data_IF_667929582512
#
_entry.id   IF_667929582512
#
_cell.length_a   1.000
_cell.length_b   1.000
_cell.length_c   1.000
_cell.angle_alpha   90.00
_cell.angle_beta   90.00
_cell.angle_gamma   90.00
#
_symmetry.space_group_name_H-M   'P 1'
#
loop_
_entity.id
_entity.type
_entity.pdbx_description
1 polymer ?
#
# COMPACT_ATOMS: atom_id res chain seq x y z
N UNK A 1 13.52 11.88 -8.52
CA UNK A 1 13.50 12.49 -7.10
C UNK A 1 14.62 11.84 -5.72
N UNK A 2 13.40 10.67 -5.55
CA UNK A 2 14.92 9.90 -4.48
C UNK A 2 16.33 10.06 -4.33
N UNK A 3 16.72 9.40 -6.15
CA UNK A 3 18.26 9.87 -6.20
C UNK A 3 18.70 11.47 -5.74
N UNK A 4 17.68 12.43 -6.29
CA UNK A 4 18.52 13.78 -6.24
C UNK A 4 18.19 14.00 -4.43
N UNK A 5 17.00 13.39 -3.72
CA UNK A 5 17.17 13.38 -2.30
C UNK A 5 18.41 12.79 -1.29
N UNK A 6 18.72 11.80 -1.65
CA UNK A 6 20.24 10.74 -1.56
C UNK A 6 21.77 11.70 -1.68
N UNK A 7 21.57 12.78 -2.74
CA UNK A 7 22.43 13.46 -3.11
C UNK A 7 22.66 14.66 -2.55
N UNK A 8 21.73 14.87 -1.20
CA UNK A 8 21.75 16.24 -0.71
C UNK A 8 20.58 17.38 -1.39
N UNK A 9 19.87 16.87 -2.45
CA UNK A 9 18.73 17.94 -2.58
C UNK A 9 17.73 18.22 -1.77
N UNK A 10 17.98 19.48 -1.04
CA UNK A 10 16.69 19.28 -0.04
C UNK A 10 15.34 20.05 -0.77
N UNK A 11 15.12 20.37 -1.55
CA UNK A 11 13.81 20.29 -2.19
C UNK A 11 13.16 19.01 -2.51
N UNK A 12 14.32 18.26 -3.52
CA UNK A 12 13.84 16.68 -3.49
C UNK A 12 13.57 15.77 -2.01
N UNK A 13 13.86 16.04 -0.87
CA UNK A 13 13.88 15.72 0.30
C UNK A 13 12.04 15.68 0.71
N UNK A 14 11.82 17.33 0.49
CA UNK A 14 10.94 18.03 0.68
C UNK A 14 9.74 17.34 0.30
N UNK A 15 10.05 17.31 -1.18
CA UNK A 15 8.95 17.06 -1.93
C UNK A 15 8.45 15.13 -1.16
N UNK A 16 9.62 14.61 -0.87
CA UNK A 16 8.93 12.50 -0.48
C UNK A 16 8.32 13.19 1.02
N UNK A 17 8.70 13.97 2.38
CA UNK A 17 8.25 14.09 2.72
C UNK A 17 7.28 14.55 3.38
N UNK A 18 6.96 15.42 2.07
CA UNK A 18 4.85 16.28 1.92
C UNK A 18 4.66 14.89 1.11
N UNK A 19 4.72 14.00 0.43
CA UNK A 19 4.24 12.80 0.13
C UNK A 19 4.09 12.18 1.01
N UNK A 20 4.94 11.56 1.52
CA UNK A 20 4.57 10.49 2.89
C UNK A 20 3.56 10.99 3.78
N UNK A 21 3.67 12.37 4.27
CA UNK A 21 2.86 12.68 5.00
C UNK A 21 1.49 12.50 4.74
N UNK A 22 1.04 13.04 3.80
CA UNK A 22 -0.30 13.22 2.75
C UNK A 22 -0.57 11.82 3.11
N UNK A 23 -0.06 10.52 2.63
CA UNK A 23 -0.40 9.06 2.50
C UNK A 23 -0.45 8.76 4.09
N UNK A 24 0.18 8.97 5.18
CA UNK A 24 -0.21 8.62 6.53
C UNK A 24 -1.29 9.26 6.88
N UNK A 25 -1.41 10.52 6.45
CA UNK A 25 -2.39 11.58 7.06
C UNK A 25 -3.84 11.10 6.58
N UNK A 26 -3.93 10.24 5.32
CA UNK A 26 -4.92 9.41 4.60
C UNK A 26 -5.49 8.36 5.46
N UNK A 27 -4.87 7.67 5.59
CA UNK A 27 -4.71 6.00 6.62
C UNK A 27 -5.12 6.03 7.42
N UNK A 28 -4.38 7.28 8.49
CA UNK A 28 -4.80 7.57 9.89
C UNK A 28 -6.21 8.25 9.76
N UNK A 29 -7.26 8.99 8.70
CA UNK A 29 -8.21 9.43 8.37
C UNK A 29 -8.93 8.41 8.12
N UNK A 30 -8.69 7.26 7.42
CA UNK A 30 -9.44 6.62 7.08
C UNK A 30 -9.45 5.22 8.06
N UNK A 31 -8.37 5.01 8.95
CA UNK A 31 -8.76 4.38 10.06
C UNK A 31 -9.36 4.61 11.32
N UNK A 32 -9.27 6.27 11.62
CA UNK A 32 -10.78 6.76 12.09
C UNK A 32 -11.83 6.47 11.78
N UNK A 33 -12.17 7.00 10.69
CA UNK A 33 -13.58 6.87 10.23
C UNK A 33 -14.38 5.47 10.13
N UNK A 34 -13.43 4.12 10.35
CA UNK A 34 -13.52 2.93 9.74
C UNK A 34 -13.72 2.47 11.85
N UNK A 35 -13.01 3.24 12.46
CA UNK A 35 -13.22 2.37 13.78
C UNK A 35 -11.79 1.44 14.31
N UNK A 36 -11.01 1.68 13.26
CA UNK A 36 -9.74 0.76 13.25
C UNK A 36 -9.17 0.36 11.96
N UNK A 37 -8.49 -0.69 11.79
CA UNK A 37 -7.97 -1.13 10.64
C UNK A 37 -7.56 -2.26 10.60
N UNK A 38 -7.92 -3.31 9.78
CA UNK A 38 -7.59 -5.10 9.68
C UNK A 38 -5.76 -4.88 9.13
N UNK A 39 -6.04 -3.83 7.90
CA UNK A 39 -5.07 -4.52 6.93
C UNK A 39 -5.08 -3.01 6.14
N UNK A 40 -3.15 -2.73 5.95
CA UNK A 40 -3.24 -2.19 4.72
C UNK A 40 -2.63 -2.21 3.95
N UNK A 41 -2.54 -2.35 2.42
CA UNK A 41 -2.40 -2.27 1.57
C UNK A 41 -1.60 -1.47 0.14
N UNK A 42 -0.17 -1.56 0.40
CA UNK A 42 0.49 -0.94 -0.98
C UNK A 42 -0.02 -1.51 -2.00
N UNK A 43 -0.17 -0.96 -2.98
CA UNK A 43 -0.09 -1.37 -4.68
C UNK A 43 0.29 -0.09 -5.78
N UNK A 44 0.34 -0.39 -7.01
CA UNK A 44 0.50 0.34 -7.66
C UNK A 44 2.03 0.89 -7.92
N UNK A 45 3.14 1.67 -8.96
CA UNK A 45 3.92 1.48 -9.02
C UNK A 45 4.70 2.20 -7.95
N UNK A 46 4.30 2.85 -7.01
CA UNK A 46 5.31 3.76 -5.85
C UNK A 46 5.18 2.46 -4.64
N UNK A 47 3.62 2.37 -4.70
CA UNK A 47 3.74 1.30 -3.43
C UNK A 47 3.97 -0.19 -3.47
N UNK A 48 4.53 -1.11 -4.65
CA UNK A 48 5.15 -1.99 -4.98
C UNK A 48 6.63 -1.70 -4.75
N UNK A 49 7.05 -1.08 -5.42
CA UNK A 49 8.66 -0.76 -5.78
C UNK A 49 9.29 0.13 -4.46
N UNK A 50 8.90 1.27 -4.12
CA UNK A 50 9.36 2.13 -3.39
C UNK A 50 9.52 1.49 -1.53
N UNK A 51 10.64 0.58 -1.26
CA UNK A 51 10.82 0.38 0.17
C UNK A 51 10.69 1.58 0.94
N UNK A 52 11.53 2.27 0.90
CA UNK A 52 11.74 3.36 1.78
C UNK A 52 10.61 4.12 1.63
N UNK A 53 9.68 4.48 0.79
CA UNK A 53 8.64 5.03 1.06
C UNK A 53 7.24 4.63 1.75
N UNK A 54 7.32 3.08 1.76
CA UNK A 54 6.29 2.15 2.69
C UNK A 54 6.68 2.44 4.35
N UNK A 55 8.52 2.51 4.23
CA UNK A 55 9.02 2.98 5.79
C UNK A 55 8.33 4.08 6.36
N UNK A 56 8.87 5.35 5.36
CA UNK A 56 8.23 6.33 5.91
C UNK A 56 6.81 6.80 6.34
N UNK A 57 6.07 5.98 5.03
CA UNK A 57 4.53 6.39 5.34
C UNK A 57 4.00 5.69 6.60
N UNK A 58 4.67 4.37 6.70
CA UNK A 58 4.04 3.50 8.20
C UNK A 58 4.79 3.85 9.81
N UNK A 59 5.60 4.62 9.55
CA UNK A 59 6.49 5.11 10.62
C UNK A 59 5.40 5.79 11.87
N UNK A 60 4.80 6.96 11.31
CA UNK A 60 3.97 7.74 12.43
C UNK A 60 2.69 6.59 12.76
N UNK A 61 2.58 5.78 12.04
CA UNK A 61 1.26 5.05 12.31
C UNK A 61 1.35 3.53 13.59
N UNK A 62 2.68 3.51 13.74
CA UNK A 62 2.96 2.67 14.85
C UNK A 62 1.71 2.24 15.94
N UNK A 63 1.13 3.85 16.22
CA UNK A 63 0.45 3.91 17.75
C UNK A 63 -0.61 2.97 17.09
N UNK A 64 -1.24 2.42 16.07
CA UNK A 64 -2.17 1.31 15.31
C UNK A 64 -1.98 0.18 15.93
N UNK A 65 -0.56 -0.23 16.37
CA UNK A 65 -0.12 -1.77 16.87
C UNK A 65 0.31 -2.29 15.41
N UNK A 66 1.26 -1.30 14.72
CA UNK A 66 1.42 -1.96 13.71
C UNK A 66 3.06 -1.96 13.87
N UNK A 67 3.67 -3.46 13.28
CA UNK A 67 4.94 -4.08 13.26
C UNK A 67 5.53 -4.06 11.85
N UNK A 68 6.56 -3.59 11.87
CA UNK A 68 6.87 -3.72 9.97
C UNK A 68 7.85 -4.89 10.29
N UNK A 69 8.53 -5.92 9.40
CA UNK A 69 9.38 -6.56 8.90
C UNK A 69 10.29 -6.16 7.87
N UNK A 70 11.35 -5.41 8.41
CA UNK A 70 12.07 -4.84 7.28
C UNK A 70 12.58 -5.74 6.10
N UNK A 71 12.95 -7.11 6.80
CA UNK A 71 13.44 -7.98 5.72
C UNK A 71 12.30 -8.30 4.96
N UNK A 72 11.56 -8.83 5.61
CA UNK A 72 10.18 -8.59 4.70
C UNK A 72 9.84 -7.63 3.61
N UNK A 73 9.85 -6.59 3.75
CA UNK A 73 10.07 -5.56 3.09
C UNK A 73 10.81 -4.92 2.08
N UNK A 74 11.76 -5.63 2.45
CA UNK A 74 13.17 -5.30 1.22
C UNK A 74 13.27 -6.82 0.41
N UNK A 75 11.96 -7.67 0.76
CA UNK A 75 12.32 -8.72 -0.02
C UNK A 75 11.59 -8.21 -1.78
N UNK A 76 12.04 -8.79 -2.48
CA UNK A 76 12.16 -9.16 -3.80
C UNK A 76 10.59 -9.60 -4.48
N UNK A 77 9.73 -9.88 -3.71
CA UNK A 77 8.82 -11.14 -3.94
C UNK A 77 7.61 -9.42 -4.36
N UNK A 78 6.97 -10.03 -5.43
CA UNK A 78 6.08 -8.94 -6.07
C UNK A 78 4.67 -8.68 -4.93
N UNK A 79 4.06 -10.15 -4.38
CA UNK A 79 3.03 -10.07 -3.61
C UNK A 79 3.59 -10.75 -2.14
N UNK A 80 3.35 -10.12 -1.24
CA UNK A 80 4.20 -10.12 0.10
C UNK A 80 3.78 -9.49 1.50
N UNK A 81 3.56 -10.09 2.50
CA UNK A 81 3.24 -9.70 4.06
C UNK A 81 4.18 -9.16 4.42
N UNK A 82 4.35 -7.56 4.60
CA UNK A 82 5.28 -7.00 5.46
C UNK A 82 5.46 -7.17 6.44
N UNK A 83 4.53 -6.78 7.41
CA UNK A 83 3.65 -6.68 8.72
C UNK A 83 4.78 -8.07 9.61
N UNK A 84 5.39 -7.55 10.84
CA UNK A 84 5.81 -8.77 10.96
C UNK A 84 5.34 -9.56 12.60
N UNK A 85 6.06 -10.23 13.45
CA UNK A 85 5.18 -11.12 14.42
C UNK A 85 4.87 -10.23 14.98
N UNK A 86 3.28 -10.79 15.79
CA UNK A 86 2.75 -10.02 16.73
C UNK A 86 2.22 -8.51 16.43
N UNK A 87 2.12 -8.20 14.74
CA UNK A 87 1.50 -6.52 14.82
C UNK A 87 0.12 -6.96 14.66
N UNK A 88 -0.96 -6.18 15.12
CA UNK A 88 -2.18 -5.96 15.33
C UNK A 88 -3.02 -5.91 13.80
N UNK A 89 -2.16 -5.15 12.93
CA UNK A 89 -2.55 -4.63 11.33
C UNK A 89 -1.82 -5.45 10.87
N UNK A 90 -2.23 -5.77 9.47
CA UNK A 90 -1.44 -6.77 8.95
C UNK A 90 -1.43 -5.79 7.36
N UNK A 91 0.04 -5.50 7.08
CA UNK A 91 0.88 -4.56 6.28
C UNK A 91 0.89 -5.75 4.60
N UNK A 92 0.84 -5.35 3.82
CA UNK A 92 0.86 -6.25 2.32
C UNK A 92 1.33 -4.99 1.26
N UNK A 93 2.19 -5.65 0.44
CA UNK A 93 2.20 -5.82 -0.93
C UNK A 93 1.70 -6.07 -1.87
N UNK A 94 0.86 -5.54 -2.68
CA UNK A 94 0.01 -6.56 -3.73
C UNK A 94 -0.08 -5.81 -5.33
N UNK A 95 0.65 -5.92 -6.00
CA UNK A 95 0.57 -6.00 -7.55
C UNK A 95 -1.01 -5.51 -8.03
N UNK A 96 -1.30 -4.34 -8.51
CA UNK A 96 -2.53 -4.12 -9.05
C UNK A 96 -2.25 -5.00 -10.40
N UNK A 97 -3.36 -5.50 -11.05
CA UNK A 97 -3.75 -5.38 -11.90
C UNK A 97 -4.96 -5.46 -12.54
N UNK A 98 -5.07 -4.33 -13.45
CA UNK A 98 -5.87 -3.61 -13.80
C UNK A 98 -6.82 -4.29 -14.60
N UNK A 99 -6.14 -4.65 -16.11
CA UNK A 99 -6.77 -5.67 -17.54
C UNK A 99 -7.00 -6.93 -16.75
N UNK A 100 -6.56 -7.61 -15.66
CA UNK A 100 -7.49 -8.83 -15.16
C UNK A 100 -8.88 -8.65 -14.51
N UNK A 101 -8.94 -7.11 -13.49
CA UNK A 101 -9.88 -6.90 -12.99
C UNK A 101 -11.02 -6.33 -13.96
N UNK A 102 -10.54 -5.97 -15.12
CA UNK A 102 -11.48 -5.74 -16.19
C UNK A 102 -11.82 -6.76 -16.86
N UNK A 103 -11.36 -8.51 -16.89
CA UNK A 103 -12.03 -9.35 -17.69
C UNK A 103 -12.64 -9.72 -16.90
N UNK A 104 -12.56 -10.34 -15.70
CA UNK A 104 -13.08 -10.63 -14.59
C UNK A 104 -14.86 -10.23 -14.44
N UNK A 105 -14.48 -9.14 -14.41
CA UNK A 105 -15.74 -8.33 -14.23
C UNK A 105 -16.76 -7.95 -15.82
N UNK A 106 -15.69 -8.15 -16.64
CA UNK A 106 -16.48 -8.45 -18.01
C UNK A 106 -16.67 -9.82 -18.21
N UNK A 107 -16.57 -10.83 -17.82
CA UNK A 107 -16.79 -12.16 -17.41
C UNK A 107 -18.14 -12.12 -16.98
N UNK A 108 -18.36 -11.30 -15.49
CA UNK A 108 -18.97 -11.78 -14.57
C UNK A 108 -20.41 -11.05 -15.10
N UNK A 109 -20.61 -9.53 -15.61
CA UNK A 109 -21.71 -9.28 -16.48
C UNK A 109 -22.17 -10.37 -17.56
N UNK A 110 -21.37 -10.77 -18.20
CA UNK A 110 -21.79 -11.49 -19.56
C UNK A 110 -22.47 -13.18 -18.96
N UNK A 111 -21.98 -13.55 -17.57
CA UNK A 111 -22.40 -14.92 -17.16
C UNK A 111 -23.80 -14.26 -16.58
N UNK A 112 -23.63 -13.20 -16.14
CA UNK A 112 -25.00 -12.86 -15.35
C UNK A 112 -25.94 -12.33 -16.25
N UNK A 113 -25.58 -12.20 -17.13
CA UNK A 113 -26.66 -11.68 -18.64
C UNK A 113 -27.42 -12.98 -19.18
N UNK A 114 -26.47 -13.83 -19.45
CA UNK A 114 -26.85 -15.81 -19.80
C UNK A 114 -28.09 -15.90 -18.87
N UNK A 115 -27.86 -16.18 -17.90
CA UNK A 115 -28.69 -16.68 -16.65
C UNK A 115 -30.04 -15.78 -16.64
N UNK A 116 -29.62 -14.65 -17.14
CA UNK A 116 -31.67 -13.72 -17.30
C UNK A 116 -32.24 -14.47 -18.57
N UNK A 117 -31.87 -14.66 -19.26
CA UNK A 117 -31.99 -14.98 -20.54
C UNK A 117 -32.49 -16.46 -21.03
N UNK A 118 -32.12 -17.14 -19.79
CA UNK A 118 -32.57 -18.55 -19.60
C UNK A 118 -33.83 -19.28 -19.16
#
# INVERSE_FOLDING_TARGET
IMNAAANGNTRAQYAIDIFTYRITKYIGAYAAAMGGVDAIVFTGGIGENAVTIREQVLEPLKFLGLKIDKKSNESKEKEKIISGYGSKVKVLVVPTNEELMIARKTKWVVEESNNIYR
#
